data_IF_048506529724
#
_entry.id   IF_048506529724
#
_cell.length_a   1.000
_cell.length_b   1.000
_cell.length_c   1.000
_cell.angle_alpha   90.00
_cell.angle_beta   90.00
_cell.angle_gamma   90.00
#
_symmetry.space_group_name_H-M   'P 1'
#
loop_
_entity.id
_entity.type
_entity.pdbx_description
1 polymer ?
#
# COMPACT_ATOMS: atom_id res chain seq x y z
N UNK A 1 48.84 21.43 67.79
CA UNK A 1 47.56 21.03 67.56
C UNK A 1 46.70 21.20 66.34
N UNK A 2 47.38 20.03 65.47
CA UNK A 2 46.99 21.15 63.82
C UNK A 2 45.71 20.14 63.22
N UNK A 3 44.39 20.79 63.28
CA UNK A 3 43.17 20.22 63.14
C UNK A 3 43.17 20.04 61.42
N UNK A 4 42.70 18.23 61.07
CA UNK A 4 42.59 17.53 59.94
C UNK A 4 41.66 18.41 58.80
N UNK A 5 41.62 18.37 57.48
CA UNK A 5 41.16 19.30 56.56
C UNK A 5 40.02 17.81 56.32
N UNK A 6 38.62 18.71 55.70
CA UNK A 6 37.71 17.20 55.32
C UNK A 6 37.67 17.36 54.67
N UNK A 7 37.12 16.27 53.71
CA UNK A 7 37.43 15.08 52.69
C UNK A 7 36.26 15.89 51.29
N UNK A 8 36.78 16.85 51.08
CA UNK A 8 35.88 17.41 49.80
C UNK A 8 36.36 16.95 48.36
N UNK A 9 36.19 15.64 47.96
CA UNK A 9 36.60 15.33 46.22
C UNK A 9 36.22 13.95 46.12
N UNK A 10 34.82 13.58 46.44
CA UNK A 10 34.22 12.17 45.57
C UNK A 10 32.81 12.01 45.20
N UNK A 11 31.92 13.14 44.73
CA UNK A 11 31.02 13.19 44.27
C UNK A 11 30.90 13.52 42.54
N UNK A 12 31.53 13.58 41.67
CA UNK A 12 31.97 13.71 40.85
C UNK A 12 31.76 12.54 39.64
N UNK A 13 31.98 11.84 39.95
CA UNK A 13 32.58 10.22 38.89
C UNK A 13 31.00 9.71 38.98
N UNK A 14 30.24 9.67 39.22
CA UNK A 14 29.42 8.67 39.08
C UNK A 14 27.98 8.92 38.36
N UNK A 15 28.29 10.52 37.91
CA UNK A 15 27.26 11.06 36.83
C UNK A 15 27.52 10.80 35.35
N UNK A 16 28.85 10.94 35.39
CA UNK A 16 29.16 10.67 34.16
C UNK A 16 29.34 9.42 33.73
N UNK A 17 29.33 8.63 34.60
CA UNK A 17 29.30 6.72 34.31
C UNK A 17 27.77 6.62 33.69
N UNK A 18 26.69 7.12 34.44
CA UNK A 18 25.52 6.84 34.48
C UNK A 18 24.97 7.65 32.89
N UNK A 19 25.77 8.87 32.37
CA UNK A 19 25.24 9.61 31.31
C UNK A 19 25.59 8.17 30.26
N UNK A 20 27.07 8.41 30.19
CA UNK A 20 27.69 7.46 29.10
C UNK A 20 26.84 5.99 28.97
N UNK A 21 26.54 5.43 29.75
CA UNK A 21 25.28 4.17 29.85
C UNK A 21 23.83 4.45 29.30
N UNK A 22 23.41 5.60 29.49
CA UNK A 22 22.07 6.41 28.97
C UNK A 22 22.41 6.32 27.38
N UNK A 23 23.20 7.24 27.14
CA UNK A 23 23.87 7.27 25.96
C UNK A 23 24.16 6.26 24.68
N UNK A 24 24.76 5.23 25.47
CA UNK A 24 24.35 3.79 24.57
C UNK A 24 23.34 3.42 24.47
N UNK A 25 22.59 3.39 25.87
CA UNK A 25 21.05 2.54 25.07
C UNK A 25 20.31 3.52 24.23
N UNK A 26 20.50 4.79 24.33
CA UNK A 26 19.70 5.38 23.09
C UNK A 26 20.39 5.32 21.76
N UNK A 27 21.38 5.14 21.34
CA UNK A 27 22.17 4.75 20.56
C UNK A 27 21.49 3.34 19.67
N UNK A 28 21.84 2.24 20.67
CA UNK A 28 20.75 1.06 20.56
C UNK A 28 19.51 1.00 19.97
N UNK A 29 19.08 1.69 20.97
CA UNK A 29 17.45 2.30 20.83
C UNK A 29 17.16 2.73 18.98
N UNK A 30 17.46 3.52 18.69
CA UNK A 30 18.07 4.76 17.62
C UNK A 30 18.28 3.43 16.37
N UNK A 31 19.51 2.89 16.11
CA UNK A 31 19.79 1.66 15.54
C UNK A 31 18.42 0.41 15.42
N UNK A 32 17.81 0.34 16.30
CA UNK A 32 16.92 -1.10 16.56
C UNK A 32 15.86 0.38 15.70
N UNK A 33 15.49 1.09 16.04
CA UNK A 33 14.43 1.55 15.29
C UNK A 33 14.94 1.60 13.45
N UNK A 34 15.91 2.24 13.50
CA UNK A 34 16.70 2.13 11.77
C UNK A 34 16.29 1.14 11.54
N UNK A 35 17.53 0.07 11.85
CA UNK A 35 16.59 -1.10 11.24
C UNK A 35 15.17 -1.99 11.48
N UNK A 36 14.51 -1.56 12.24
CA UNK A 36 13.02 -1.89 11.88
C UNK A 36 12.84 -1.24 10.44
N UNK A 37 12.51 0.33 10.39
CA UNK A 37 12.26 0.99 9.28
C UNK A 37 13.26 0.25 7.81
N UNK A 38 14.22 0.20 7.73
CA UNK A 38 14.54 -0.39 6.92
C UNK A 38 14.49 -1.60 6.32
N UNK A 39 14.26 -2.76 7.17
CA UNK A 39 13.12 -3.49 7.55
C UNK A 39 11.69 -3.82 6.71
N UNK A 40 10.84 -2.93 7.12
CA UNK A 40 9.78 -2.42 6.88
C UNK A 40 9.75 -2.20 4.94
N UNK A 41 10.88 -0.84 4.70
CA UNK A 41 10.88 -0.84 3.50
C UNK A 41 11.52 -1.82 2.65
N UNK A 42 12.16 -2.40 2.77
CA UNK A 42 13.15 -3.90 2.21
C UNK A 42 11.38 -4.62 2.04
N UNK A 43 10.68 -4.98 2.97
CA UNK A 43 9.48 -5.56 2.65
C UNK A 43 8.66 -5.27 1.53
N UNK A 44 8.23 -3.98 1.66
CA UNK A 44 7.39 -3.05 0.93
C UNK A 44 7.93 -3.18 -0.45
N UNK A 45 9.22 -2.98 -0.91
CA UNK A 45 10.17 -3.59 -2.30
C UNK A 45 10.35 -4.51 -2.88
N UNK A 46 10.33 -5.58 -1.92
CA UNK A 46 10.58 -7.38 -2.00
C UNK A 46 8.92 -7.79 -2.67
N UNK A 47 7.96 -7.44 -1.88
CA UNK A 47 6.63 -7.75 -2.05
C UNK A 47 6.23 -6.89 -3.54
N UNK A 48 6.64 -6.02 -3.86
CA UNK A 48 6.42 -4.53 -4.88
C UNK A 48 7.00 -5.31 -6.29
N UNK A 49 8.00 -6.27 -5.89
CA UNK A 49 8.76 -6.51 -6.86
C UNK A 49 8.47 -7.45 -7.37
N UNK A 50 7.55 -8.33 -6.77
CA UNK A 50 7.23 -9.80 -7.11
C UNK A 50 5.50 -9.49 -8.03
N UNK A 51 5.60 -10.44 -9.02
CA UNK A 51 4.50 -10.43 -10.10
C UNK A 51 3.73 -11.48 -9.97
N UNK A 52 3.26 -12.50 -9.06
CA UNK A 52 2.34 -13.25 -8.37
C UNK A 52 1.59 -14.09 -9.94
N UNK A 53 0.87 -12.89 -10.75
CA UNK A 53 0.19 -13.54 -12.25
C UNK A 53 1.57 -13.70 -13.10
N UNK A 54 2.73 -13.33 -13.41
CA UNK A 54 3.27 -13.94 -14.06
C UNK A 54 4.29 -15.33 -14.20
N UNK A 55 3.46 -15.99 -13.23
CA UNK A 55 3.61 -17.21 -12.93
C UNK A 55 2.88 -18.30 -13.82
N UNK A 56 3.39 -18.95 -14.18
CA UNK A 56 2.85 -20.10 -15.60
C UNK A 56 1.10 -20.75 -14.89
N UNK A 57 0.19 -21.06 -15.57
CA UNK A 57 -1.01 -21.05 -15.09
C UNK A 57 -1.65 -20.24 -14.13
N UNK A 58 -1.09 -19.77 -13.36
CA UNK A 58 -2.02 -18.74 -13.30
C UNK A 58 -3.36 -17.93 -13.25
N UNK A 59 -5.03 -18.35 -12.80
CA UNK A 59 -5.85 -17.81 -13.34
C UNK A 59 -6.29 -16.89 -11.77
N UNK A 60 -7.02 -15.85 -12.21
CA UNK A 60 -7.88 -15.34 -11.43
C UNK A 60 -9.61 -15.36 -11.96
N UNK A 61 -10.43 -14.88 -10.88
CA UNK A 61 -11.91 -14.70 -11.41
C UNK A 61 -12.19 -13.20 -12.17
N UNK A 62 -11.17 -12.02 -11.00
CA UNK A 62 -11.28 -10.97 -11.54
C UNK A 62 -9.77 -10.06 -11.74
N UNK A 63 -9.54 -9.14 -12.97
CA UNK A 63 -7.99 -8.14 -12.16
C UNK A 63 -8.88 -6.78 -11.95
N UNK A 64 -8.42 -6.66 -10.91
CA UNK A 64 -8.54 -5.47 -9.95
C UNK A 64 -7.99 -4.20 -10.58
N UNK A 65 -8.25 -3.42 -11.03
CA UNK A 65 -7.35 -1.84 -10.92
C UNK A 65 -7.50 -0.64 -10.51
N UNK A 66 -6.08 -0.90 -9.05
CA UNK A 66 -6.75 0.48 -8.38
C UNK A 66 -6.66 2.00 -9.06
N UNK A 67 -7.37 2.74 -8.86
CA UNK A 67 -7.45 3.98 -9.45
C UNK A 67 -6.10 4.98 -9.04
N UNK A 68 -5.92 6.02 -9.41
CA UNK A 68 -4.58 6.83 -9.46
C UNK A 68 -4.67 7.83 -9.74
N UNK A 69 -5.49 8.74 -9.88
CA UNK A 69 -5.58 9.79 -10.44
C UNK A 69 -6.46 9.89 -11.69
N UNK A 70 -7.20 10.87 -11.91
CA UNK A 70 -7.64 11.33 -13.56
C UNK A 70 -7.89 12.49 -13.63
N UNK A 71 -7.31 13.00 -14.49
CA UNK A 71 -7.98 14.84 -15.00
C UNK A 71 -8.47 14.75 -15.97
N UNK A 72 -9.93 15.04 -15.88
CA UNK A 72 -10.80 15.14 -16.06
C UNK A 72 -10.99 13.71 -16.68
N UNK A 73 -11.35 13.81 -18.35
CA UNK A 73 -12.39 12.66 -19.03
C UNK A 73 -10.56 11.93 -19.17
N UNK A 74 -9.63 12.11 -18.60
CA UNK A 74 -8.05 11.21 -19.36
C UNK A 74 -7.21 10.55 -17.94
N UNK A 75 -6.81 9.38 -18.02
CA UNK A 75 -6.10 8.92 -16.98
C UNK A 75 -4.62 10.18 -16.64
N UNK A 76 -3.94 10.06 -15.10
CA UNK A 76 -2.81 9.97 -14.93
C UNK A 76 -2.49 9.17 -15.79
N UNK A 77 -0.64 9.95 -15.91
CA UNK A 77 0.52 8.99 -16.44
C UNK A 77 0.48 7.96 -15.65
N UNK A 78 0.34 7.96 -14.11
CA UNK A 78 0.81 6.91 -13.52
C UNK A 78 -0.64 6.04 -13.27
N UNK A 79 -1.87 6.68 -13.82
CA UNK A 79 -3.07 5.62 -14.37
C UNK A 79 -3.24 4.76 -15.20
N UNK A 80 -2.58 5.64 -16.26
CA UNK A 80 -2.48 4.94 -17.52
C UNK A 80 -1.67 3.49 -17.67
N UNK A 81 -1.03 3.14 -16.96
CA UNK A 81 0.70 2.53 -16.60
C UNK A 81 -0.37 1.62 -16.23
N UNK A 82 -1.39 1.61 -15.04
CA UNK A 82 -2.19 0.68 -14.32
C UNK A 82 -3.13 0.02 -15.23
N UNK A 83 -4.12 1.10 -16.39
CA UNK A 83 -5.04 0.22 -16.90
C UNK A 83 -4.31 -0.27 -17.95
N UNK A 84 -2.87 0.52 -18.73
CA UNK A 84 -2.50 -0.83 -19.79
C UNK A 84 -1.95 -2.15 -19.69
N UNK A 85 -1.56 -1.95 -18.21
CA UNK A 85 -0.89 -3.28 -17.34
C UNK A 85 -2.37 -4.42 -17.40
N UNK A 86 -3.39 -3.92 -16.61
CA UNK A 86 -4.39 -4.69 -16.60
C UNK A 86 -5.48 -4.77 -17.67
N UNK A 87 -5.33 -4.54 -18.56
CA UNK A 87 -5.93 -4.72 -20.14
C UNK A 87 -4.90 -5.99 -20.42
N UNK A 88 -3.45 -5.94 -20.40
CA UNK A 88 -2.75 -6.66 -21.13
C UNK A 88 -2.93 -8.12 -20.21
N UNK A 89 -2.86 -8.00 -18.98
CA UNK A 89 -3.42 -9.24 -18.53
C UNK A 89 -5.06 -9.71 -18.62
N UNK A 90 -5.67 -9.06 -18.82
CA UNK A 90 -7.44 -9.60 -19.57
C UNK A 90 -7.28 -10.03 -21.08
N UNK A 91 -5.96 -9.50 -21.66
CA UNK A 91 -6.09 -10.22 -23.09
C UNK A 91 -5.12 -11.29 -23.05
N UNK A 92 -4.34 -11.11 -21.92
CA UNK A 92 -3.87 -12.85 -22.07
C UNK A 92 -4.27 -13.82 -21.28
N UNK A 93 -5.90 -13.14 -21.10
CA UNK A 93 -6.43 -14.76 -20.49
C UNK A 93 -6.51 -14.82 -19.00
N UNK A 94 -5.88 -13.87 -18.13
CA UNK A 94 -5.79 -14.46 -16.87
C UNK A 94 -6.56 -14.13 -16.00
N UNK A 95 -7.71 -13.55 -16.23
CA UNK A 95 -9.09 -13.46 -15.82
C UNK A 95 -10.39 -12.89 -16.75
N UNK A 96 -11.71 -13.43 -16.57
CA UNK A 96 -12.65 -12.78 -17.30
C UNK A 96 -13.17 -11.82 -17.00
N UNK A 97 -12.90 -11.16 -16.30
CA UNK A 97 -13.66 -9.83 -15.47
C UNK A 97 -12.23 -8.58 -14.87
N UNK A 98 -12.40 -7.50 -15.53
CA UNK A 98 -12.27 -5.95 -15.22
C UNK A 98 -12.99 -5.33 -14.33
N UNK A 99 -12.24 -4.88 -12.80
CA UNK A 99 -12.87 -4.19 -11.92
C UNK A 99 -11.64 -2.91 -12.21
N UNK A 100 -12.58 -1.96 -12.66
CA UNK A 100 -11.74 -0.48 -12.28
C UNK A 100 -12.07 0.13 -10.74
N UNK A 101 -11.58 0.47 -10.01
CA UNK A 101 -11.90 0.86 -9.00
C UNK A 101 -11.31 2.68 -8.87
N UNK A 102 -11.67 3.40 -7.83
CA UNK A 102 -11.79 5.13 -8.11
C UNK A 102 -12.85 5.56 -8.32
N UNK A 103 -12.88 6.71 -6.80
CA UNK A 103 -14.18 7.44 -6.82
C UNK A 103 -13.87 8.50 -7.79
N UNK A 104 -14.15 10.01 -7.55
CA UNK A 104 -14.31 11.12 -8.01
C UNK A 104 -13.17 12.00 -7.14
N UNK A 105 -12.02 12.34 -8.31
CA UNK A 105 -10.67 13.07 -7.43
C UNK A 105 -10.29 14.01 -6.79
N UNK A 106 -11.84 14.55 -6.69
CA UNK A 106 -11.52 15.80 -5.74
C UNK A 106 -12.64 16.62 -6.48
N UNK A 107 -12.77 18.01 -5.78
CA UNK A 107 -14.20 18.86 -5.76
C UNK A 107 -13.75 19.32 -6.74
N UNK A 108 -14.91 19.41 -7.86
CA UNK A 108 -15.11 19.10 -9.74
C UNK A 108 -14.95 18.25 -10.46
N UNK A 109 -14.29 17.33 -10.45
CA UNK A 109 -14.13 16.09 -11.13
C UNK A 109 -15.44 15.58 -11.78
N UNK A 110 -15.61 15.70 -12.95
CA UNK A 110 -16.91 15.19 -13.55
C UNK A 110 -16.96 13.63 -14.04
N UNK A 111 -15.91 12.94 -13.89
CA UNK A 111 -15.77 11.59 -14.03
C UNK A 111 -14.93 10.95 -12.79
N UNK A 112 -15.21 10.19 -12.47
CA UNK A 112 -14.69 9.11 -11.61
C UNK A 112 -13.64 9.01 -12.19
N UNK A 113 -12.83 7.89 -11.29
CA UNK A 113 -11.31 7.40 -11.94
C UNK A 113 -11.84 5.78 -12.61
N UNK A 114 -12.54 5.24 -11.94
CA UNK A 114 -13.26 4.12 -12.21
C UNK A 114 -13.88 4.29 -14.02
N UNK A 115 -14.86 5.30 -13.95
CA UNK A 115 -14.88 5.75 -15.65
C UNK A 115 -14.12 5.72 -16.71
N UNK A 116 -13.51 6.57 -16.08
CA UNK A 116 -11.99 7.07 -17.07
C UNK A 116 -11.50 5.63 -17.28
N UNK A 117 -11.40 4.69 -16.68
CA UNK A 117 -10.50 3.66 -16.37
C UNK A 117 -11.85 2.91 -17.18
N UNK A 118 -12.68 2.86 -17.73
CA UNK A 118 -13.66 2.27 -18.70
C UNK A 118 -13.72 2.64 -20.11
N UNK A 119 -13.82 3.55 -19.58
CA UNK A 119 -13.72 4.76 -21.10
C UNK A 119 -11.99 3.86 -21.95
N UNK A 120 -11.31 4.26 -21.17
CA UNK A 120 -9.87 3.05 -22.07
C UNK A 120 -9.72 2.56 -22.09
N UNK A 121 -10.36 1.12 -21.13
CA UNK A 121 -10.89 -0.20 -22.08
C UNK A 121 -11.28 -0.74 -23.19
N UNK A 122 -13.06 0.12 -22.97
CA UNK A 122 -13.62 -0.23 -24.10
C UNK A 122 -12.63 0.08 -25.61
N UNK A 123 -12.06 1.70 -25.32
CA UNK A 123 -11.24 1.95 -26.71
C UNK A 123 -9.93 0.89 -27.37
N UNK A 124 -9.47 0.16 -26.15
CA UNK A 124 -8.41 -0.42 -26.29
C UNK A 124 -8.94 -2.45 -26.99
N UNK A 125 -10.26 -2.33 -26.80
CA UNK A 125 -11.25 -3.76 -27.37
C UNK A 125 -11.63 -4.69 -26.33
N UNK A 126 -11.99 -3.97 -25.17
CA UNK A 126 -12.04 -4.47 -23.92
C UNK A 126 -13.93 -4.77 -23.94
N UNK A 127 -14.23 -5.83 -24.07
CA UNK A 127 -16.17 -5.37 -23.97
C UNK A 127 -16.72 -5.03 -23.12
N UNK A 128 -17.93 -4.64 -23.11
CA UNK A 128 -18.36 -3.80 -22.11
C UNK A 128 -18.97 -4.53 -20.87
N UNK A 129 -19.14 -5.69 -21.14
CA UNK A 129 -19.54 -6.92 -20.72
C UNK A 129 -18.62 -7.77 -19.71
N UNK A 130 -17.50 -7.34 -19.81
CA UNK A 130 -16.30 -8.00 -19.04
C UNK A 130 -15.99 -6.75 -18.02
N UNK A 131 -16.18 -5.38 -18.50
CA UNK A 131 -15.72 -4.62 -17.13
C UNK A 131 -16.98 -4.10 -15.88
N UNK A 132 -16.71 -4.10 -15.01
CA UNK A 132 -16.99 -3.75 -13.37
C UNK A 132 -16.42 -2.42 -13.41
N UNK A 133 -17.11 -1.30 -12.73
CA UNK A 133 -16.73 -0.55 -12.22
C UNK A 133 -17.41 -0.14 -10.73
N UNK A 134 -16.41 0.67 -9.83
CA UNK A 134 -17.29 1.27 -9.09
C UNK A 134 -16.70 2.98 -8.74
N UNK A 135 -17.64 3.80 -8.41
CA UNK A 135 -17.66 5.35 -8.38
C UNK A 135 -17.35 6.21 -6.81
N UNK A 136 -17.50 5.37 -5.73
CA UNK A 136 -17.61 5.79 -4.42
C UNK A 136 -16.61 5.94 -3.64
N UNK A 137 -15.55 5.25 -3.92
CA UNK A 137 -14.00 5.14 -3.07
C UNK A 137 -13.55 5.93 -2.94
N UNK A 138 -12.73 6.64 -2.49
CA UNK A 138 -11.58 7.74 -1.50
C UNK A 138 -10.47 7.33 -1.82
N UNK A 139 -10.19 5.67 -1.27
CA UNK A 139 -8.98 5.22 -0.55
C UNK A 139 -8.73 4.26 -0.87
N UNK A 140 -7.68 3.27 -0.45
CA UNK A 140 -7.55 1.84 -0.85
C UNK A 140 -7.79 0.95 -0.08
N UNK A 141 -8.33 1.05 0.93
CA UNK A 141 -9.32 0.41 1.56
C UNK A 141 -10.76 0.18 1.51
N UNK A 142 -11.45 1.50 1.10
CA UNK A 142 -12.73 1.58 0.35
C UNK A 142 -12.46 1.04 -1.46
N UNK A 143 -11.51 1.06 -2.30
CA UNK A 143 -11.42 0.85 -3.36
C UNK A 143 -11.91 -0.88 -3.70
N UNK A 144 -10.57 -1.10 -2.72
CA UNK A 144 -10.47 -2.54 -2.47
C UNK A 144 -12.51 -3.40 -1.83
N UNK A 145 -12.56 -2.86 -0.61
CA UNK A 145 -13.89 -3.20 -0.46
C UNK A 145 -14.92 -3.19 -1.59
N UNK A 146 -15.14 -2.01 -2.08
CA UNK A 146 -16.08 -1.82 -3.15
C UNK A 146 -15.78 -2.76 -4.26
N UNK A 147 -14.48 -3.49 -4.75
CA UNK A 147 -14.53 -4.36 -5.46
C UNK A 147 -14.46 -5.67 -4.74
N UNK A 148 -14.44 -6.02 -3.40
CA UNK A 148 -15.57 -7.19 -2.74
C UNK A 148 -16.79 -7.11 -3.49
N UNK A 149 -17.06 -5.84 -2.85
CA UNK A 149 -18.64 -5.75 -2.90
C UNK A 149 -19.31 -6.44 -4.27
N UNK A 150 -18.58 -5.81 -5.56
CA UNK A 150 -18.40 -6.18 -7.16
C UNK A 150 -18.41 -7.59 -7.12
N UNK A 151 -17.28 -8.33 -6.19
CA UNK A 151 -16.77 -9.69 -6.68
C UNK A 151 -18.30 -10.92 -6.09
N UNK A 152 -18.26 -10.09 -4.66
CA UNK A 152 -19.51 -11.00 -4.28
C UNK A 152 -20.85 -11.49 -4.63
N UNK A 153 -21.84 -11.02 -5.21
CA UNK A 153 -23.19 -11.64 -5.74
C UNK A 153 -22.52 -12.43 -7.01
N UNK A 154 -21.34 -12.26 -7.66
CA UNK A 154 -21.03 -12.62 -9.09
C UNK A 154 -20.27 -14.10 -8.58
N UNK A 155 -20.14 -14.24 -7.02
CA UNK A 155 -19.17 -15.66 -6.65
C UNK A 155 -18.05 -15.60 -6.97
N UNK A 156 -16.85 -14.60 -7.21
CA UNK A 156 -15.72 -14.03 -7.70
C UNK A 156 -14.94 -14.30 -6.41
N UNK A 157 -13.93 -15.16 -6.44
CA UNK A 157 -13.00 -15.26 -4.83
C UNK A 157 -11.93 -14.91 -5.15
N UNK A 158 -11.28 -14.76 -5.96
CA UNK A 158 -9.37 -14.69 -6.50
C UNK A 158 -9.26 -13.27 -7.30
N UNK A 159 -8.64 -12.57 -7.18
CA UNK A 159 -8.29 -11.55 -8.04
C UNK A 159 -6.96 -11.23 -8.12
N UNK A 160 -6.76 -10.67 -9.30
CA UNK A 160 -5.19 -10.24 -9.07
C UNK A 160 -5.53 -8.50 -9.56
N UNK A 161 -4.42 -8.41 -8.52
CA UNK A 161 -4.49 -6.70 -8.08
C UNK A 161 -3.46 -6.12 -8.78
N UNK A 162 -3.95 -5.24 -9.78
CA UNK A 162 -2.61 -4.38 -10.16
C UNK A 162 -2.92 -3.06 -9.94
N UNK A 163 -1.30 -2.40 -9.78
CA UNK A 163 -0.98 -1.41 -8.66
C UNK A 163 0.76 -1.30 -9.27
N UNK A 164 1.08 -0.11 -8.85
CA UNK A 164 2.22 0.34 -8.65
C UNK A 164 3.01 -0.49 -7.86
N UNK A 165 4.29 -0.84 -8.03
CA UNK A 165 5.44 -1.83 -7.20
C UNK A 165 5.21 -1.26 -6.02
N UNK A 166 5.45 -0.09 -5.20
CA UNK A 166 5.69 0.10 -4.02
C UNK A 166 4.47 0.28 -3.26
N UNK A 167 3.09 0.45 -3.79
CA UNK A 167 1.54 0.42 -3.11
C UNK A 167 0.93 -0.84 -2.91
N UNK A 168 1.47 -2.05 -4.16
CA UNK A 168 1.03 -3.45 -4.03
C UNK A 168 1.12 -4.08 -2.65
N UNK A 169 2.44 -3.80 -2.07
CA UNK A 169 2.36 -4.23 -0.60
C UNK A 169 0.99 -3.98 0.57
N UNK A 170 0.80 -2.53 0.15
CA UNK A 170 -0.51 -2.11 1.49
C UNK A 170 -1.79 -2.63 0.51
N UNK A 171 -1.94 -2.86 -0.84
CA UNK A 171 -3.03 -3.35 -1.54
C UNK A 171 -3.36 -4.99 -1.04
N UNK A 172 -2.18 -5.71 -0.96
CA UNK A 172 -2.69 -6.73 -0.82
C UNK A 172 -2.82 -7.14 1.13
N UNK A 173 -2.32 -6.43 1.87
CA UNK A 173 -2.55 -6.37 2.83
C UNK A 173 -3.94 -6.32 3.34
N UNK A 174 -4.55 -5.22 2.44
CA UNK A 174 -5.48 -4.58 2.80
C UNK A 174 -7.02 -5.81 2.02
N UNK A 175 -6.32 -6.16 1.34
CA UNK A 175 -7.30 -7.67 0.73
C UNK A 175 -7.11 -9.04 1.72
N UNK A 176 -6.07 -9.02 2.74
CA UNK A 176 -6.09 -10.02 3.63
C UNK A 176 -7.49 -9.81 4.97
N UNK A 177 -6.81 -8.42 5.13
CA UNK A 177 -8.23 -7.96 6.32
C UNK A 177 -9.33 -8.07 5.80
N UNK A 178 -9.51 -7.82 4.92
CA UNK A 178 -11.49 -7.81 4.08
C UNK A 178 -11.21 -9.26 3.20
N UNK A 179 -10.60 -9.94 3.51
CA UNK A 179 -10.95 -11.66 3.22
C UNK A 179 -11.30 -12.20 1.72
N UNK A 180 -10.35 -11.47 0.40
CA UNK A 180 -10.64 -11.42 -0.45
C UNK A 180 -9.01 -11.91 -1.07
N UNK A 181 -8.73 -13.18 -1.45
CA UNK A 181 -8.02 -13.82 -2.36
C UNK A 181 -7.01 -12.78 -3.06
N UNK A 182 -6.20 -11.99 -2.95
CA UNK A 182 -5.63 -11.61 -4.08
C UNK A 182 -4.07 -12.00 -4.40
N UNK A 183 -3.31 -11.90 -5.69
CA UNK A 183 -2.72 -12.09 -6.45
C UNK A 183 -2.20 -10.43 -6.88
N UNK A 184 -0.61 -10.51 -6.47
CA UNK A 184 0.03 -9.08 -6.83
C UNK A 184 0.40 -8.84 -8.36
N UNK A 185 0.20 -7.74 -8.96
CA UNK A 185 1.64 -7.83 -10.53
C UNK A 185 0.80 -6.71 -10.61
N UNK A 186 2.40 -5.85 -10.51
CA UNK A 186 3.10 -4.70 -10.41
C UNK A 186 2.98 -4.23 -11.85
N UNK A 187 2.96 -2.70 -11.71
CA UNK A 187 2.67 -2.26 -13.21
C UNK A 187 4.73 -2.41 -13.35
N UNK A 188 4.54 -3.24 -14.97
CA UNK A 188 5.94 -3.41 -15.24
C UNK A 188 7.15 -2.00 -15.45
N UNK A 189 6.06 -0.63 -15.67
CA UNK A 189 7.18 0.62 -16.16
C UNK A 189 6.39 1.34 -14.90
N UNK A 190 7.07 2.55 -14.52
CA UNK A 190 6.51 3.29 -13.22
C UNK A 190 7.25 4.66 -13.32
N UNK A 191 6.20 5.44 -13.92
CA UNK A 191 6.19 6.79 -13.98
C UNK A 191 7.10 7.42 -13.00
N UNK A 192 7.36 7.09 -11.05
CA UNK A 192 8.13 7.59 -10.01
C UNK A 192 9.86 7.17 -10.40
N UNK A 193 10.14 7.83 -11.81
CA UNK A 193 11.61 7.73 -12.72
C UNK A 193 12.55 8.04 -11.30
N UNK A 194 12.52 9.49 -10.80
CA UNK A 194 13.30 9.81 -9.48
C UNK A 194 13.67 9.48 -8.35
N UNK A 195 15.18 9.39 -7.96
CA UNK A 195 14.69 8.75 -6.99
C UNK A 195 14.66 9.31 -5.74
N UNK A 196 14.52 10.81 -6.00
CA UNK A 196 13.68 11.51 -4.60
C UNK A 196 11.92 11.13 -4.72
N UNK A 197 10.95 11.33 -6.25
CA UNK A 197 10.37 10.50 -6.08
C UNK A 197 9.68 8.97 -5.14
N UNK A 198 10.15 8.28 -6.10
CA UNK A 198 10.77 7.08 -5.72
C UNK A 198 10.90 7.15 -4.09
N UNK A 199 12.01 7.80 -3.23
CA UNK A 199 12.16 7.99 -2.13
C UNK A 199 10.82 8.04 -1.26
N UNK A 200 9.90 9.43 -1.76
CA UNK A 200 9.03 10.03 -1.07
C UNK A 200 7.97 9.16 -0.93
N UNK A 201 7.55 8.63 -1.97
CA UNK A 201 6.48 7.31 -2.02
C UNK A 201 7.04 6.03 -0.97
N UNK A 202 7.75 5.47 -1.16
CA UNK A 202 8.46 4.97 -0.32
C UNK A 202 7.83 4.96 1.13
N UNK A 203 8.18 6.53 1.56
CA UNK A 203 8.20 6.82 3.02
C UNK A 203 6.84 6.74 3.35
N UNK A 204 6.16 7.48 2.23
CA UNK A 204 4.75 7.65 2.62
C UNK A 204 3.96 5.92 2.75
N UNK A 205 4.10 5.06 2.00
CA UNK A 205 4.25 3.27 2.55
C UNK A 205 4.74 2.76 3.88
N UNK A 206 5.86 3.58 4.07
CA UNK A 206 6.37 2.66 5.39
C UNK A 206 5.70 3.34 6.23
N UNK A 207 4.98 5.02 6.32
CA UNK A 207 4.04 5.21 7.43
C UNK A 207 2.43 4.77 7.29
N UNK A 208 2.17 4.64 6.32
CA UNK A 208 0.84 3.84 6.20
C UNK A 208 0.81 2.20 6.93
N UNK A 209 2.06 1.86 6.55
CA UNK A 209 2.33 0.69 7.25
C UNK A 209 2.16 0.04 8.53
N UNK A 210 2.64 1.67 9.29
CA UNK A 210 2.17 1.81 10.57
C UNK A 210 1.31 2.37 11.03
N UNK A 211 0.72 3.04 10.43
CA UNK A 211 -0.85 3.52 10.52
C UNK A 211 -1.66 2.37 10.54
N UNK A 212 -1.78 1.97 9.82
CA UNK A 212 -2.80 0.27 8.99
C UNK A 212 -2.67 -0.35 10.25
N UNK A 213 -1.25 -0.66 10.84
CA UNK A 213 -1.00 -1.89 12.01
C UNK A 213 -1.71 -1.06 13.10
N UNK A 214 -1.71 0.37 13.27
CA UNK A 214 -2.28 0.40 14.88
C UNK A 214 -3.58 0.60 14.86
N UNK A 215 -4.19 0.72 13.64
CA UNK A 215 -5.87 1.02 13.38
C UNK A 215 -6.29 -0.52 13.83
N UNK A 216 -5.55 -1.84 13.01
CA UNK A 216 -5.89 -2.93 12.88
C UNK A 216 -5.77 -3.41 14.83
N UNK A 217 -4.84 -2.38 15.12
CA UNK A 217 -4.68 -3.14 16.86
C UNK A 217 -5.76 -2.59 17.92
N UNK A 218 -6.24 -1.14 17.46
CA UNK A 218 -7.31 -0.39 18.39
C UNK A 218 -8.85 -1.26 17.85
N UNK A 219 -9.03 -1.84 16.38
CA UNK A 219 -10.53 -2.22 15.78
C UNK A 219 -10.19 -3.34 16.85
N UNK A 220 -9.27 -4.70 16.90
CA UNK A 220 -9.36 -6.01 17.54
C UNK A 220 -9.80 -5.48 18.76
N UNK A 221 -9.36 -4.20 19.36
CA UNK A 221 -9.94 -3.62 21.16
C UNK A 221 -10.71 -3.52 21.00
N UNK A 222 -11.54 -3.35 20.23
CA UNK A 222 -12.98 -2.28 20.50
C UNK A 222 -13.98 -4.26 20.73
N UNK A 223 -13.86 -5.00 19.15
CA UNK A 223 -14.61 -6.09 19.47
C UNK A 223 -15.10 -7.14 20.27
N UNK A 224 -13.49 -6.71 21.29
CA UNK A 224 -13.45 -7.57 22.31
C UNK A 224 -14.33 -6.82 23.54
N UNK A 225 -14.28 -5.45 23.99
CA UNK A 225 -15.00 -4.71 24.79
C UNK A 225 -17.12 -5.42 24.37
N UNK A 226 -17.32 -5.58 23.91
CA UNK A 226 -18.48 -5.69 23.53
C UNK A 226 -19.20 -7.12 24.55
N UNK A 227 -20.06 -6.89 24.94
CA UNK A 227 -20.49 -8.28 25.76
C UNK A 227 -21.89 -8.75 25.19
#
# INVERSE_FOLDING_TARGET
MSAPLPPLIQRASGRRRRRRGRWRWLRRLVLLVLLWLAGVAAYIMLVGARDEAAADGVRADAIVVLGAAAYDARPSPVFEERLRHGIDLYKRGLAPTLIFTGGFGGAGARFAESQVGRRYALRNGVPDSAILIETASHNTRENLGQAAALMAPRRLTRAIVVSDPLHLSRALRICRDIGIRCLGSPTPTTRYRSFATRWRFLLNEVYFFHRDAVERMLDDDGTRSSP
#
